data_IF_659997461939
#
_entry.id   IF_659997461939
#
_cell.length_a   1.000
_cell.length_b   1.000
_cell.length_c   1.000
_cell.angle_alpha   90.00
_cell.angle_beta   90.00
_cell.angle_gamma   90.00
#
_symmetry.space_group_name_H-M   'P 1'
#
loop_
_entity.id
_entity.type
_entity.pdbx_description
1 polymer ?
#
# COMPACT_ATOMS: atom_id res chain seq x y z
N UNK A 1 31.42 -10.40 -5.16
CA UNK A 1 30.52 -10.20 -5.08
C UNK A 1 29.81 -9.88 -6.52
N UNK A 2 28.90 -10.37 -7.09
CA UNK A 2 27.76 -9.97 -8.01
C UNK A 2 26.87 -8.97 -7.07
N UNK A 3 26.57 -7.84 -7.19
CA UNK A 3 25.29 -6.84 -6.74
C UNK A 3 24.09 -7.52 -7.69
N UNK A 4 23.39 -8.10 -6.59
CA UNK A 4 22.00 -8.45 -7.48
C UNK A 4 21.27 -7.78 -7.45
N UNK A 5 20.88 -7.57 -8.97
CA UNK A 5 19.99 -6.17 -9.02
C UNK A 5 18.37 -6.34 -9.01
N UNK A 6 17.70 -5.72 -7.85
CA UNK A 6 16.81 -5.70 -7.41
C UNK A 6 15.70 -4.87 -7.89
N UNK A 7 14.73 -4.95 -8.32
CA UNK A 7 13.42 -3.63 -8.92
C UNK A 7 12.40 -3.78 -7.76
N UNK A 8 11.83 -2.53 -7.31
CA UNK A 8 10.72 -2.57 -6.20
C UNK A 8 9.68 -2.05 -6.94
N UNK A 9 8.53 -2.67 -7.07
CA UNK A 9 7.12 -2.91 -7.21
C UNK A 9 5.81 -2.43 -6.13
N UNK A 10 5.45 -1.20 -6.61
CA UNK A 10 4.33 -0.78 -5.27
C UNK A 10 3.07 -0.65 -6.07
N UNK A 11 1.81 -1.07 -5.37
CA UNK A 11 0.88 -0.88 -5.96
C UNK A 11 -0.33 -0.04 -4.78
N UNK A 12 -0.55 1.32 -5.19
CA UNK A 12 -1.14 1.83 -4.38
C UNK A 12 -2.73 1.33 -4.51
N UNK A 13 -3.19 0.79 -4.42
CA UNK A 13 -4.93 0.18 -4.60
C UNK A 13 -5.82 0.78 -3.59
N UNK A 14 -7.03 0.28 -3.82
CA UNK A 14 -8.09 1.40 -2.80
C UNK A 14 -7.61 0.75 -1.59
N UNK A 15 -7.99 -0.68 -1.05
CA UNK A 15 -7.71 -1.23 0.16
C UNK A 15 -6.19 -1.23 0.68
N UNK A 16 -5.40 -1.42 0.15
CA UNK A 16 -3.99 -1.82 0.62
C UNK A 16 -2.41 -1.14 -0.45
N UNK A 17 -1.70 -0.44 0.40
CA UNK A 17 -0.40 -0.30 -0.09
C UNK A 17 0.20 -1.91 -0.33
N UNK A 18 0.60 -2.28 -1.45
CA UNK A 18 2.00 -3.72 -1.95
C UNK A 18 2.74 -3.14 -2.07
N UNK A 19 4.03 -3.63 -1.90
CA UNK A 19 5.18 -3.49 -2.43
C UNK A 19 5.94 -5.10 -3.10
N UNK A 20 6.23 -5.29 -3.92
CA UNK A 20 7.28 -6.39 -4.53
C UNK A 20 8.62 -6.35 -5.06
N UNK A 21 9.29 -6.79 -4.73
CA UNK A 21 10.55 -6.96 -4.80
C UNK A 21 11.09 -8.29 -5.76
N UNK A 22 11.66 -7.61 -7.00
CA UNK A 22 11.84 -8.73 -7.81
C UNK A 22 13.21 -8.94 -8.66
N UNK A 23 14.07 -10.07 -8.81
CA UNK A 23 15.41 -10.09 -9.47
C UNK A 23 15.47 -10.34 -10.53
N UNK A 24 16.72 -9.84 -11.47
CA UNK A 24 16.87 -9.79 -12.94
C UNK A 24 16.46 -11.14 -13.58
N UNK A 25 15.85 -12.38 -12.72
CA UNK A 25 14.91 -13.39 -13.25
C UNK A 25 13.58 -13.00 -12.99
N UNK A 26 13.83 -12.01 -13.11
CA UNK A 26 11.94 -11.78 -12.73
C UNK A 26 11.32 -12.70 -11.30
N UNK A 27 12.24 -13.26 -10.73
CA UNK A 27 11.34 -13.76 -9.86
C UNK A 27 11.15 -12.81 -8.52
N UNK A 28 10.39 -13.33 -7.34
CA UNK A 28 9.50 -12.91 -6.65
C UNK A 28 10.70 -12.66 -5.28
N UNK A 29 11.60 -11.66 -4.57
CA UNK A 29 12.54 -11.93 -3.87
C UNK A 29 11.43 -11.32 -2.36
N UNK A 30 10.52 -10.61 -2.22
CA UNK A 30 10.03 -10.12 -1.17
C UNK A 30 8.68 -9.63 -1.38
N UNK A 31 7.96 -10.23 -0.61
CA UNK A 31 6.32 -9.30 -0.72
C UNK A 31 6.19 -8.40 0.88
N UNK A 32 5.40 -7.27 1.00
CA UNK A 32 4.84 -6.85 1.58
C UNK A 32 3.21 -6.27 1.29
N UNK A 33 2.46 -5.69 2.32
CA UNK A 33 1.66 -4.97 2.42
C UNK A 33 1.33 -4.42 4.04
N UNK A 34 0.30 -3.13 3.41
CA UNK A 34 -0.20 -2.46 4.70
C UNK A 34 -1.38 -2.04 4.10
N UNK A 35 -2.57 -3.21 4.89
CA UNK A 35 -4.16 -3.02 4.75
C UNK A 35 -4.19 -1.68 5.62
N UNK A 36 -5.18 -0.68 4.83
CA UNK A 36 -5.53 0.65 5.42
C UNK A 36 -6.46 0.59 6.83
N UNK A 37 -7.74 -0.39 6.43
CA UNK A 37 -8.58 -0.59 7.45
C UNK A 37 -8.17 -1.52 8.76
N UNK A 38 -6.71 -2.14 8.99
CA UNK A 38 -6.45 -2.91 9.95
C UNK A 38 -5.07 -2.26 10.39
N UNK A 39 -4.47 -1.85 9.64
CA UNK A 39 -2.88 -1.21 10.00
C UNK A 39 -3.45 -0.01 10.30
N UNK A 40 -4.21 1.22 10.20
CA UNK A 40 -4.19 2.51 10.09
C UNK A 40 -5.67 2.70 10.04
N UNK A 41 -6.53 2.12 11.41
CA UNK A 41 -7.76 1.85 11.59
C UNK A 41 -8.24 3.82 12.33
N UNK A 42 -6.93 4.63 12.66
CA UNK A 42 -7.30 6.15 13.01
C UNK A 42 -8.22 6.57 11.89
N UNK A 43 -7.73 6.48 10.74
CA UNK A 43 -8.40 7.20 9.72
C UNK A 43 -10.03 6.89 8.93
N UNK A 44 -10.16 5.45 9.77
CA UNK A 44 -11.63 5.48 9.77
C UNK A 44 -12.31 4.80 8.39
N UNK A 45 -11.44 4.42 7.96
CA UNK A 45 -12.07 4.36 6.21
C UNK A 45 -12.74 2.68 6.37
N UNK A 46 -13.62 2.14 5.44
CA UNK A 46 -14.23 0.88 5.17
C UNK A 46 -13.38 0.74 3.78
N UNK A 47 -13.25 -0.57 3.50
CA UNK A 47 -12.24 -0.67 2.69
C UNK A 47 -11.69 0.03 1.56
N UNK A 48 -10.73 0.96 2.14
CA UNK A 48 -9.73 1.83 2.22
C UNK A 48 -10.54 3.53 1.66
N UNK A 49 -11.84 3.12 2.19
CA UNK A 49 -12.32 4.81 1.65
C UNK A 49 -13.37 5.53 2.58
N UNK A 50 -14.10 6.39 2.53
CA UNK A 50 -15.10 7.68 3.24
C UNK A 50 -15.64 7.27 2.12
N UNK A 51 -17.17 6.44 2.49
CA UNK A 51 -18.52 7.12 1.54
C UNK A 51 -19.29 8.11 2.54
N UNK A 52 -19.46 9.51 2.00
CA UNK A 52 -20.29 10.13 2.48
C UNK A 52 -21.65 10.00 2.65
N UNK A 53 -22.46 10.90 2.89
CA UNK A 53 -23.87 10.89 3.23
C UNK A 53 -24.74 10.75 2.09
N UNK A 54 -24.30 11.80 0.81
CA UNK A 54 -24.84 11.61 -0.25
C UNK A 54 -24.67 10.27 -0.90
N UNK A 55 -24.24 9.46 -0.70
CA UNK A 55 -24.29 8.25 -1.66
C UNK A 55 -23.31 8.35 -2.85
N UNK A 56 -22.89 9.09 -3.54
CA UNK A 56 -22.40 9.73 -4.01
C UNK A 56 -20.65 9.73 -4.45
N UNK A 57 -20.50 10.38 -3.04
CA UNK A 57 -19.18 10.77 -3.27
C UNK A 57 -18.09 9.87 -2.09
N UNK A 58 -17.35 9.43 -2.94
CA UNK A 58 -15.95 8.52 -2.40
C UNK A 58 -15.01 9.06 -2.23
N UNK A 59 -14.33 8.92 -1.08
CA UNK A 59 -12.76 9.44 -0.68
C UNK A 59 -11.60 8.69 -0.20
N UNK A 60 -10.68 9.06 -0.05
CA UNK A 60 -9.70 8.27 0.98
C UNK A 60 -8.48 9.45 1.11
N UNK A 61 -8.22 9.39 2.78
CA UNK A 61 -7.12 10.86 3.50
C UNK A 61 -5.97 9.89 2.29
N UNK A 62 -5.16 11.21 1.90
CA UNK A 62 -3.58 11.01 1.09
C UNK A 62 -2.89 10.98 2.18
N UNK A 63 -2.75 11.36 3.33
CA UNK A 63 -1.74 10.82 4.54
C UNK A 63 -2.20 10.05 4.50
N UNK A 64 -3.29 8.91 4.77
CA UNK A 64 -3.32 7.99 4.93
C UNK A 64 -2.08 6.57 3.69
N UNK A 65 -1.99 7.82 2.70
CA UNK A 65 -1.34 6.30 1.71
C UNK A 65 0.07 7.11 2.33
N UNK A 66 0.68 8.15 2.68
CA UNK A 66 1.52 8.85 3.70
C UNK A 66 2.47 7.62 4.12
N UNK A 67 1.54 7.42 5.23
CA UNK A 67 1.98 6.75 6.33
C UNK A 67 2.22 5.80 6.13
N UNK A 68 1.19 5.22 5.35
CA UNK A 68 1.19 3.06 4.69
C UNK A 68 2.61 3.00 3.96
N UNK A 69 3.02 4.29 3.28
CA UNK A 69 4.48 4.43 2.88
C UNK A 69 5.85 4.65 3.83
N UNK A 70 5.50 5.21 4.94
CA UNK A 70 6.22 4.96 5.86
C UNK A 70 6.24 3.24 6.10
N UNK A 71 5.27 3.12 7.10
CA UNK A 71 5.54 1.38 7.47
C UNK A 71 5.76 0.22 6.91
N UNK A 72 5.63 0.70 4.96
CA UNK A 72 5.89 -0.85 4.14
C UNK A 72 7.49 -0.39 4.00
N UNK A 73 8.08 0.37 4.22
CA UNK A 73 9.69 0.73 4.52
C UNK A 73 10.20 0.50 5.17
N UNK A 74 9.41 0.20 6.30
CA UNK A 74 10.26 -0.12 8.00
C UNK A 74 10.81 -2.09 7.57
#
# INVERSE_FOLDING_TARGET
MDEEISYLGFDFSTQQLKAVVINDKLEVTHQSAVQFDVDLPEFRTHGGVHSHDDQLTVTAPPIMWVKALDMILE
#
